data_IF_391647532213
#
_entry.id   IF_391647532213
#
_cell.length_a   1.000
_cell.length_b   1.000
_cell.length_c   1.000
_cell.angle_alpha   90.00
_cell.angle_beta   90.00
_cell.angle_gamma   90.00
#
_symmetry.space_group_name_H-M   'P 1'
#
loop_
_entity.id
_entity.type
_entity.pdbx_description
1 polymer ?
#
# COMPACT_ATOMS: atom_id res chain seq x y z
N UNK A 1 14.22 -7.80 34.00
CA UNK A 1 14.41 -7.11 34.30
C UNK A 1 12.71 -6.42 34.39
N UNK A 2 12.61 -5.62 35.28
CA UNK A 2 11.41 -5.10 35.72
C UNK A 2 11.14 -3.55 34.84
N UNK A 3 9.89 -3.95 34.21
CA UNK A 3 9.42 -2.76 33.25
C UNK A 3 9.44 -2.00 33.80
N UNK A 4 9.32 -0.42 33.49
CA UNK A 4 9.43 1.01 34.34
C UNK A 4 8.45 2.01 33.67
N UNK A 5 7.21 2.24 33.87
CA UNK A 5 6.35 3.12 32.72
C UNK A 5 6.75 4.46 32.89
N UNK A 6 7.61 4.39 31.67
CA UNK A 6 7.73 5.65 30.89
C UNK A 6 6.94 6.32 29.80
N UNK A 7 6.50 7.41 30.01
CA UNK A 7 5.50 7.64 29.26
C UNK A 7 5.98 8.04 27.58
N UNK A 8 6.36 6.82 27.19
CA UNK A 8 6.75 6.82 25.91
C UNK A 8 5.59 7.15 24.36
N UNK A 9 4.62 6.96 24.77
CA UNK A 9 3.18 7.12 23.73
C UNK A 9 3.04 8.29 23.57
N UNK A 10 3.03 9.29 25.10
CA UNK A 10 2.97 10.34 25.08
C UNK A 10 3.71 11.50 23.79
N UNK A 11 5.49 10.66 24.04
CA UNK A 11 6.32 11.46 22.94
C UNK A 11 5.79 10.93 21.27
N UNK A 12 5.83 9.63 21.62
CA UNK A 12 5.73 9.00 20.29
C UNK A 12 4.27 9.32 18.73
N UNK A 13 3.25 9.67 19.92
CA UNK A 13 2.08 9.80 19.09
C UNK A 13 2.06 10.65 17.86
N UNK A 14 3.02 11.44 17.51
CA UNK A 14 2.89 12.96 16.43
C UNK A 14 3.62 11.65 15.64
N UNK A 15 4.81 10.74 15.85
CA UNK A 15 5.55 10.42 14.66
C UNK A 15 4.28 9.04 14.29
N UNK A 16 3.78 8.30 15.49
CA UNK A 16 2.88 7.30 14.56
C UNK A 16 1.65 7.69 13.75
N UNK A 17 1.34 8.72 14.18
CA UNK A 17 0.02 9.72 13.35
C UNK A 17 0.79 9.81 12.03
N UNK A 18 1.87 10.20 12.40
CA UNK A 18 2.55 10.69 10.84
C UNK A 18 3.07 9.87 9.60
N UNK A 19 3.36 8.52 10.50
CA UNK A 19 3.55 7.14 10.05
C UNK A 19 2.74 6.53 9.46
N UNK A 20 1.57 6.60 9.87
CA UNK A 20 0.29 6.14 9.73
C UNK A 20 -0.45 6.73 8.21
N UNK A 21 -0.48 8.64 8.24
CA UNK A 21 -0.77 8.95 7.49
C UNK A 21 -0.41 8.60 6.36
N UNK A 22 1.46 8.69 6.17
CA UNK A 22 2.32 8.44 5.35
C UNK A 22 2.35 7.55 4.58
N UNK A 23 2.51 6.42 5.36
CA UNK A 23 1.83 4.64 5.06
C UNK A 23 0.42 4.81 3.74
N UNK A 24 -0.92 5.02 4.58
CA UNK A 24 -2.34 5.15 3.72
C UNK A 24 -1.57 6.20 2.38
N UNK A 25 -0.96 7.43 2.37
CA UNK A 25 -0.95 8.10 0.93
C UNK A 25 -0.11 7.09 0.08
N UNK A 26 1.35 6.96 0.77
CA UNK A 26 1.86 5.90 -0.49
C UNK A 26 1.01 4.78 -1.04
N UNK A 27 0.33 4.02 -0.14
CA UNK A 27 -0.55 2.72 -0.31
C UNK A 27 -1.66 3.05 -1.41
N UNK A 28 -2.16 4.37 -1.23
CA UNK A 28 -2.52 4.41 -2.44
C UNK A 28 -2.54 5.03 -3.64
N UNK A 29 -1.15 5.58 -3.60
CA UNK A 29 -0.01 5.74 -4.84
C UNK A 29 0.64 4.13 -5.64
N UNK A 30 0.73 3.19 -4.59
CA UNK A 30 1.48 1.94 -5.08
C UNK A 30 0.23 1.35 -6.17
N UNK A 31 -1.36 1.82 -5.05
CA UNK A 31 -2.29 0.84 -5.97
C UNK A 31 -2.55 1.47 -7.29
N UNK A 32 -2.80 2.86 -7.24
CA UNK A 32 -2.45 3.31 -8.91
C UNK A 32 -1.48 3.55 -9.95
N UNK A 33 -0.09 3.25 -9.26
CA UNK A 33 0.61 2.77 -10.04
C UNK A 33 0.83 2.01 -10.77
N UNK A 34 0.36 0.85 -10.26
CA UNK A 34 0.48 -0.75 -10.44
C UNK A 34 -0.70 -0.83 -11.61
N UNK A 35 -1.34 -0.09 -11.75
CA UNK A 35 -2.04 -0.13 -12.86
C UNK A 35 -2.32 0.65 -14.05
N UNK A 36 -1.25 1.60 -14.13
CA UNK A 36 -0.53 1.96 -14.61
C UNK A 36 0.09 1.35 -16.10
N UNK A 37 0.22 1.79 -16.86
CA UNK A 37 0.45 1.58 -18.39
C UNK A 37 2.04 0.52 -18.66
N UNK A 38 2.85 1.09 -18.35
CA UNK A 38 4.12 0.77 -18.01
C UNK A 38 4.52 -0.65 -17.23
N UNK A 39 3.50 -0.49 -15.93
CA UNK A 39 3.59 -1.85 -14.94
C UNK A 39 2.22 -2.84 -15.17
N UNK A 40 1.66 -2.52 -15.99
CA UNK A 40 0.57 -3.11 -16.03
C UNK A 40 0.38 -4.38 -16.56
N UNK A 41 1.36 -4.73 -17.13
CA UNK A 41 1.80 -6.04 -18.18
C UNK A 41 3.04 -6.72 -17.33
N UNK A 42 3.53 -6.09 -16.69
CA UNK A 42 4.54 -7.02 -16.04
C UNK A 42 4.28 -8.08 -14.86
N UNK A 43 4.75 -9.31 -14.95
CA UNK A 43 4.48 -10.79 -14.14
C UNK A 43 5.58 -10.42 -13.16
N UNK A 44 5.79 -9.40 -12.53
CA UNK A 44 6.46 -9.15 -11.24
C UNK A 44 5.36 -8.43 -10.27
N UNK A 45 4.32 -7.73 -10.78
CA UNK A 45 3.38 -6.94 -10.15
C UNK A 45 2.72 -8.17 -9.23
N UNK A 46 2.34 -7.76 -8.32
CA UNK A 46 1.63 -8.36 -6.84
C UNK A 46 -0.16 -8.11 -7.68
N UNK A 47 -0.61 -7.24 -8.21
CA UNK A 47 -1.91 -7.18 -9.41
C UNK A 47 -2.26 -7.66 -10.44
N UNK A 48 -1.32 -8.07 -10.88
CA UNK A 48 -0.99 -8.92 -12.63
C UNK A 48 -2.19 -9.77 -12.45
N UNK A 49 -2.36 -10.82 -11.73
CA UNK A 49 -3.94 -11.59 -11.73
C UNK A 49 -5.07 -10.88 -11.72
N UNK A 50 -5.19 -9.68 -11.05
CA UNK A 50 -6.06 -9.36 -11.28
C UNK A 50 -6.38 -8.13 -12.29
N UNK A 51 -5.54 -7.94 -12.96
CA UNK A 51 -5.58 -6.97 -13.98
C UNK A 51 -5.79 -7.96 -15.39
N UNK A 52 -5.08 -9.06 -15.32
CA UNK A 52 -4.68 -9.91 -16.68
C UNK A 52 -6.85 -10.57 -16.53
N UNK A 53 -7.33 -10.31 -15.49
CA UNK A 53 -8.64 -11.10 -14.98
C UNK A 53 -9.65 -10.02 -15.77
N UNK A 54 -9.17 -8.76 -15.28
CA UNK A 54 -9.92 -7.65 -15.80
C UNK A 54 -9.81 -7.14 -17.25
N UNK A 55 -8.92 -7.42 -17.96
CA UNK A 55 -8.45 -7.31 -19.60
C UNK A 55 -9.26 -8.86 -20.43
N UNK A 56 -9.45 -10.09 -19.61
CA UNK A 56 -9.91 -10.99 -20.63
C UNK A 56 -11.17 -10.97 -20.07
N UNK A 57 -11.86 -10.13 -19.22
CA UNK A 57 -13.29 -10.13 -19.19
C UNK A 57 -13.91 -8.85 -20.11
N UNK A 58 -13.22 -7.91 -20.04
CA UNK A 58 -13.51 -6.82 -21.05
C UNK A 58 -13.23 -7.31 -22.77
N UNK A 59 -12.41 -8.53 -22.73
CA UNK A 59 -12.16 -8.94 -24.17
C UNK A 59 -13.19 -9.73 -24.65
N UNK A 60 -14.03 -10.90 -23.56
CA UNK A 60 -15.02 -11.47 -23.99
C UNK A 60 -16.26 -10.81 -24.17
N UNK A 61 -16.51 -9.73 -24.07
CA UNK A 61 -18.39 -9.05 -24.38
C UNK A 61 -18.24 -8.14 -25.80
#
# INVERSE_FOLDING_TARGET
MRAWPFPYMKLMHPFLIGGAATFYIFAKIQNTMCESETYANDVRNPKYAEIQARKHKAEGH
#
